data_IF_981426061574
#
_entry.id   IF_981426061574
#
_cell.length_a   1.000
_cell.length_b   1.000
_cell.length_c   1.000
_cell.angle_alpha   90.00
_cell.angle_beta   90.00
_cell.angle_gamma   90.00
#
_symmetry.space_group_name_H-M   'P 1'
#
loop_
_entity.id
_entity.type
_entity.pdbx_description
1 polymer ?
#
# COMPACT_ATOMS: atom_id res chain seq x y z
N UNK A 1 -11.51 -5.18 3.42
CA UNK A 1 -11.17 -3.85 3.31
C UNK A 1 -11.92 -2.70 2.19
N UNK A 2 -12.27 -3.32 1.35
CA UNK A 2 -12.54 -2.70 0.28
C UNK A 2 -14.10 -2.22 0.32
N UNK A 3 -15.07 -3.09 1.37
CA UNK A 3 -16.47 -3.34 1.07
C UNK A 3 -17.14 -1.96 2.74
N UNK A 4 -16.45 -1.60 3.30
CA UNK A 4 -16.58 -0.25 3.96
C UNK A 4 -16.35 0.81 3.61
N UNK A 5 -15.41 1.37 2.59
CA UNK A 5 -15.12 2.27 2.50
C UNK A 5 -15.67 2.38 0.82
N UNK A 6 -16.72 2.80 0.92
CA UNK A 6 -17.41 3.28 -0.58
C UNK A 6 -16.75 4.12 -1.39
N UNK A 7 -16.01 5.11 -0.84
CA UNK A 7 -15.44 6.61 -1.31
C UNK A 7 -14.29 6.89 -0.44
N UNK A 8 -13.49 7.57 -0.75
CA UNK A 8 -12.65 8.67 -0.57
C UNK A 8 -11.21 8.35 -0.79
N UNK A 9 -10.41 7.94 0.14
CA UNK A 9 -9.02 7.52 -0.20
C UNK A 9 -8.45 6.63 0.78
N UNK A 10 -7.87 5.50 0.35
CA UNK A 10 -7.37 4.48 0.80
C UNK A 10 -5.55 4.39 1.10
N UNK A 11 -5.10 4.41 2.01
CA UNK A 11 -3.75 4.35 2.51
C UNK A 11 -3.46 2.69 2.02
N UNK A 12 -2.70 2.66 1.90
CA UNK A 12 -1.55 0.97 1.13
C UNK A 12 -0.31 1.09 2.54
N UNK A 13 -0.50 0.58 3.39
CA UNK A 13 0.26 0.33 4.57
C UNK A 13 1.13 -0.60 4.24
N UNK A 14 2.32 -0.02 4.73
CA UNK A 14 3.94 -1.57 5.25
C UNK A 14 3.84 -2.31 6.66
N UNK A 15 3.61 -3.32 6.13
CA UNK A 15 3.06 -4.55 6.94
C UNK A 15 3.69 -4.79 7.57
N UNK A 16 5.39 -4.27 7.76
CA UNK A 16 6.09 -4.15 9.10
C UNK A 16 5.78 -4.03 10.56
N UNK A 17 5.05 -2.78 10.11
CA UNK A 17 4.86 -2.16 11.48
C UNK A 17 3.09 -2.01 11.40
N UNK A 18 2.16 -2.76 11.89
CA UNK A 18 0.71 -2.98 11.39
C UNK A 18 0.22 -2.39 12.33
N UNK A 19 -0.97 -1.26 11.96
CA UNK A 19 -1.90 -0.34 12.93
C UNK A 19 -2.88 -1.20 13.93
N UNK A 20 -2.68 -0.14 15.04
CA UNK A 20 -3.42 -1.19 16.21
C UNK A 20 -4.85 -1.07 15.47
N UNK A 21 -5.68 -2.04 15.78
CA UNK A 21 -7.29 -2.36 14.96
C UNK A 21 -7.71 -0.82 15.31
N UNK A 22 -8.69 -0.76 13.97
CA UNK A 22 -8.91 0.73 13.85
C UNK A 22 -8.54 2.06 13.86
N UNK A 23 -7.12 1.88 13.71
CA UNK A 23 -5.85 3.16 13.64
C UNK A 23 -6.18 3.20 11.98
N UNK A 24 -5.60 4.10 11.48
CA UNK A 24 -4.66 4.33 10.17
C UNK A 24 -2.87 4.51 10.29
N UNK A 25 -2.13 3.72 9.55
CA UNK A 25 -0.63 3.91 9.92
C UNK A 25 -0.20 4.95 9.95
N UNK A 26 1.12 5.19 10.77
CA UNK A 26 1.61 6.13 10.80
C UNK A 26 2.11 6.60 9.37
N UNK A 27 2.16 7.74 8.84
CA UNK A 27 2.53 8.55 7.82
C UNK A 27 4.09 7.89 6.96
N UNK A 28 4.82 7.48 8.01
CA UNK A 28 6.38 6.65 7.37
C UNK A 28 5.87 5.38 6.94
N UNK A 29 4.32 4.69 7.71
CA UNK A 29 4.11 3.59 7.38
C UNK A 29 3.08 3.70 6.20
N UNK A 30 2.93 4.23 5.60
CA UNK A 30 1.84 4.79 4.44
C UNK A 30 2.87 4.44 3.13
N UNK A 31 2.74 3.51 2.01
CA UNK A 31 3.26 3.76 0.83
C UNK A 31 3.05 4.43 -0.15
N UNK A 32 1.77 4.89 0.13
CA UNK A 32 0.73 5.81 -0.97
C UNK A 32 -0.76 5.57 -0.50
N UNK A 33 -1.78 6.65 -1.16
CA UNK A 33 -3.00 6.58 -1.32
C UNK A 33 -3.25 6.08 -2.45
N UNK A 34 -4.51 5.63 -2.59
CA UNK A 34 -5.24 5.47 -3.65
C UNK A 34 -6.48 5.97 -3.92
N UNK A 35 -7.21 6.32 -4.45
CA UNK A 35 -8.68 7.27 -4.76
C UNK A 35 -9.68 5.60 -4.82
N UNK A 36 -10.54 5.64 -3.98
CA UNK A 36 -11.89 4.72 -4.24
C UNK A 36 -13.23 5.72 -4.27
N UNK A 37 -14.10 5.27 -5.24
CA UNK A 37 -14.93 6.03 -5.96
C UNK A 37 -15.84 4.59 -5.80
N UNK A 38 -17.54 4.53 -5.45
CA UNK A 38 -17.95 3.44 -5.56
C UNK A 38 -17.65 1.77 -5.07
N UNK A 39 -16.59 2.46 -3.89
CA UNK A 39 -16.01 0.77 -3.38
C UNK A 39 -14.78 0.32 -4.69
N UNK A 40 -14.64 0.78 -6.13
CA UNK A 40 -13.73 0.55 -6.84
C UNK A 40 -12.37 1.52 -7.10
N UNK A 41 -11.27 0.53 -6.90
CA UNK A 41 -9.98 1.61 -6.81
C UNK A 41 -9.93 2.01 -8.04
N UNK A 42 -9.98 3.30 -8.32
CA UNK A 42 -9.53 4.57 -9.34
C UNK A 42 -7.68 4.34 -9.76
N UNK A 43 -7.80 3.58 -10.99
CA UNK A 43 -6.87 3.48 -11.79
C UNK A 43 -5.72 5.25 -12.19
N UNK A 44 -4.61 5.25 -11.97
CA UNK A 44 -3.90 6.24 -11.91
C UNK A 44 -3.98 7.16 -11.28
N UNK A 45 -4.71 7.13 -9.77
CA UNK A 45 -4.72 7.66 -8.59
C UNK A 45 -3.99 7.60 -7.64
N UNK A 46 -2.97 6.91 -7.48
CA UNK A 46 -1.85 6.52 -6.89
C UNK A 46 -0.83 7.52 -6.48
N UNK A 47 -1.21 8.14 -4.74
CA UNK A 47 0.13 8.83 -4.83
C UNK A 47 1.19 8.63 -3.98
N UNK A 48 2.60 8.69 -4.10
CA UNK A 48 3.13 8.18 -3.32
C UNK A 48 3.29 8.79 -1.75
N UNK A 49 3.42 8.25 -0.72
CA UNK A 49 4.04 8.83 0.46
C UNK A 49 5.38 9.58 0.72
N UNK A 50 5.52 10.76 0.86
CA UNK A 50 6.88 11.31 1.04
C UNK A 50 7.67 10.98 1.86
N UNK A 51 7.08 10.51 2.94
CA UNK A 51 7.86 10.52 4.08
C UNK A 51 8.12 9.13 4.34
N UNK A 52 7.53 8.11 3.58
CA UNK A 52 8.12 6.83 3.34
C UNK A 52 9.08 6.14 3.08
N UNK A 53 10.02 5.02 4.04
CA UNK A 53 11.48 5.14 3.73
C UNK A 53 11.18 3.10 3.76
N UNK A 54 11.89 2.61 3.15
CA UNK A 54 11.65 1.33 2.73
C UNK A 54 12.59 0.60 3.62
N UNK A 55 13.52 1.31 4.97
CA UNK A 55 14.40 0.66 6.11
C UNK A 55 14.01 1.78 6.72
N UNK A 56 13.88 1.26 8.38
CA UNK A 56 13.59 2.30 9.40
C UNK A 56 14.21 1.01 10.75
N UNK A 57 13.85 1.71 11.66
CA UNK A 57 14.58 0.98 12.83
C UNK A 57 13.60 0.16 13.04
N UNK A 58 12.12 0.18 12.51
CA UNK A 58 10.80 -1.17 12.34
C UNK A 58 11.44 -2.56 11.59
N UNK A 59 12.74 -2.38 10.63
CA UNK A 59 13.09 -3.29 9.90
C UNK A 59 12.92 -2.73 8.73
N UNK A 60 13.06 -3.90 7.71
CA UNK A 60 12.54 -3.60 6.38
C UNK A 60 11.27 -3.80 5.68
N UNK A 61 11.24 -2.94 4.63
CA UNK A 61 9.56 -2.75 4.44
C UNK A 61 8.99 -4.20 3.77
N UNK A 62 7.65 -4.00 3.98
CA UNK A 62 7.08 -5.33 3.57
C UNK A 62 5.42 -4.93 3.28
N UNK A 63 5.22 -5.53 2.40
CA UNK A 63 4.22 -5.84 1.39
C UNK A 63 2.94 -6.72 1.69
N UNK A 64 2.03 -6.46 1.59
CA UNK A 64 0.84 -7.64 2.01
C UNK A 64 0.87 -8.85 1.25
N UNK A 65 0.53 -9.90 1.22
CA UNK A 65 0.80 -11.37 0.48
C UNK A 65 0.34 -11.03 -0.52
N UNK A 66 -1.12 -10.58 -1.17
CA UNK A 66 -1.38 -10.18 -2.42
C UNK A 66 -0.78 -9.30 -3.14
N UNK A 67 -0.10 -8.16 -2.71
CA UNK A 67 0.89 -6.98 -3.54
C UNK A 67 2.18 -7.68 -3.78
N UNK A 68 2.80 -8.76 -2.60
CA UNK A 68 3.79 -9.15 -2.75
C UNK A 68 3.64 -10.17 -3.97
N UNK A 69 2.68 -10.82 -4.53
CA UNK A 69 2.90 -11.53 -5.18
C UNK A 69 2.79 -10.79 -6.74
N UNK A 70 2.21 -9.65 -6.81
CA UNK A 70 1.84 -9.26 -7.97
C UNK A 70 2.83 -8.09 -8.08
N UNK A 71 3.62 -7.76 -7.37
CA UNK A 71 5.29 -7.14 -7.50
C UNK A 71 6.30 -8.37 -8.41
N UNK A 72 6.49 -9.23 -7.64
CA UNK A 72 6.97 -10.59 -8.13
C UNK A 72 6.89 -10.95 -9.25
N UNK A 73 5.36 -11.00 -9.73
CA UNK A 73 5.23 -11.44 -11.43
C UNK A 73 5.43 -10.10 -12.49
N UNK A 74 5.55 -8.72 -11.98
CA UNK A 74 5.63 -7.47 -12.29
C UNK A 74 7.04 -8.00 -12.83
N UNK A 75 8.07 -8.06 -11.81
CA UNK A 75 9.42 -8.10 -11.95
C UNK A 75 10.06 -9.03 -12.88
N UNK A 76 9.14 -10.56 -12.81
CA UNK A 76 9.71 -11.31 -13.68
C UNK A 76 9.37 -10.76 -15.18
N UNK A 77 7.90 -10.01 -15.63
CA UNK A 77 8.60 -9.72 -16.86
C UNK A 77 8.90 -8.42 -17.03
N UNK A 78 9.43 -7.43 -16.58
CA UNK A 78 10.61 -6.63 -16.48
C UNK A 78 12.13 -7.66 -16.80
N UNK A 79 12.20 -8.61 -15.71
CA UNK A 79 13.07 -8.93 -16.34
C UNK A 79 13.56 -9.96 -17.41
N UNK A 80 12.40 -10.20 -17.89
CA UNK A 80 12.47 -11.00 -19.28
C UNK A 80 12.37 -9.83 -20.81
N UNK A 81 12.58 -9.04 -20.30
CA UNK A 81 12.72 -7.49 -21.28
C UNK A 81 14.20 -7.29 -20.92
#
# INVERSE_FOLDING_TARGET
>A
MADWQKEGWMHIGDERDPPAWGRINYPEDIIGSVQVVNGVIQKGTYQPMPTHRLMTTKGIFQLSEPLTQCLIKAAKVKASK
#
